data_IF_438609645975
#
_entry.id   IF_438609645975
#
_cell.length_a   1.000
_cell.length_b   1.000
_cell.length_c   1.000
_cell.angle_alpha   90.00
_cell.angle_beta   90.00
_cell.angle_gamma   90.00
#
_symmetry.space_group_name_H-M   'P 1'
#
loop_
_entity.id
_entity.type
_entity.pdbx_description
1 polymer ?
#
# COMPACT_ATOMS: atom_id res chain seq x y z
N UNK A 1 -1.49 -8.94 -16.13
CA UNK A 1 -3.01 -8.05 -16.69
C UNK A 1 -3.77 -8.23 -14.79
N UNK A 2 -4.12 -7.04 -14.73
CA UNK A 2 -5.26 -6.90 -13.71
C UNK A 2 -6.27 -7.79 -13.95
N UNK A 3 -7.10 -8.88 -13.44
CA UNK A 3 -7.73 -9.60 -13.71
C UNK A 3 -9.14 -8.52 -13.58
N UNK A 4 -9.44 -7.83 -12.80
CA UNK A 4 -10.60 -7.22 -13.37
C UNK A 4 -10.40 -5.57 -12.96
N UNK A 5 -11.39 -4.47 -13.29
CA UNK A 5 -11.10 -3.01 -13.68
C UNK A 5 -10.83 -2.29 -11.89
N UNK A 6 -11.98 -2.97 -11.37
CA UNK A 6 -11.43 -2.71 -9.83
C UNK A 6 -10.25 -2.79 -9.24
N UNK A 7 -9.61 -3.83 -9.71
CA UNK A 7 -8.41 -4.43 -8.83
C UNK A 7 -7.45 -3.11 -9.56
N UNK A 8 -8.03 -3.29 -10.35
CA UNK A 8 -6.74 -1.99 -11.41
C UNK A 8 -6.84 -0.53 -10.39
N UNK A 9 -7.83 -0.58 -10.40
CA UNK A 9 -8.11 1.26 -10.14
C UNK A 9 -7.59 1.26 -8.37
N UNK A 10 -7.92 0.06 -8.19
CA UNK A 10 -7.05 0.20 -6.65
C UNK A 10 -6.27 -0.13 -6.64
N UNK A 11 -4.90 -0.31 -7.32
CA UNK A 11 -3.28 0.19 -7.51
C UNK A 11 -3.07 1.18 -8.06
N UNK A 12 -3.74 1.73 -8.95
CA UNK A 12 -3.24 3.06 -9.21
C UNK A 12 -3.67 4.38 -8.68
N UNK A 13 -4.96 4.03 -8.02
CA UNK A 13 -5.64 5.45 -6.70
C UNK A 13 -5.58 4.92 -5.58
N UNK A 14 -5.29 3.85 -4.66
CA UNK A 14 -5.85 3.57 -3.54
C UNK A 14 -4.15 3.57 -2.85
N UNK A 15 -4.17 4.15 -1.39
CA UNK A 15 -2.83 4.09 -0.92
C UNK A 15 -3.48 2.71 -0.16
N UNK A 16 -1.77 1.72 -0.28
CA UNK A 16 -1.82 0.45 0.14
C UNK A 16 -1.84 0.13 1.84
N UNK A 17 -2.40 -0.68 2.18
CA UNK A 17 -2.03 -1.17 3.50
C UNK A 17 -1.22 -1.46 4.06
N UNK A 18 -0.79 -0.94 5.47
CA UNK A 18 0.73 -0.83 6.12
C UNK A 18 0.83 -2.37 5.99
N UNK A 19 1.93 -2.51 5.99
CA UNK A 19 2.47 -4.41 6.04
C UNK A 19 2.58 -4.46 7.57
N UNK A 20 2.55 -3.40 8.67
CA UNK A 20 2.64 -3.63 9.87
C UNK A 20 1.11 -4.08 10.09
N UNK A 21 0.30 -3.91 9.17
CA UNK A 21 -1.33 -4.51 9.91
C UNK A 21 -1.43 -5.90 8.82
N UNK A 22 -0.41 -6.60 8.47
CA UNK A 22 -0.64 -7.91 8.36
C UNK A 22 0.43 -8.44 9.14
N UNK A 23 1.25 -8.11 8.91
CA UNK A 23 2.36 -8.66 10.37
C UNK A 23 3.01 -7.44 11.03
N UNK A 24 3.29 -7.73 12.65
CA UNK A 24 3.25 -6.87 13.61
C UNK A 24 4.77 -6.99 13.61
N UNK A 25 5.57 -8.08 13.34
CA UNK A 25 7.14 -8.35 13.12
C UNK A 25 7.60 -7.21 11.91
N UNK A 26 7.09 -6.76 11.32
CA UNK A 26 7.72 -6.11 10.18
C UNK A 26 8.90 -5.08 11.06
N UNK A 27 9.65 -4.56 10.71
CA UNK A 27 10.38 -3.36 11.36
C UNK A 27 10.07 -2.41 10.58
N UNK A 28 9.47 -1.06 11.51
CA UNK A 28 9.07 0.26 11.00
C UNK A 28 9.95 0.82 9.86
N UNK A 29 10.91 0.58 9.52
CA UNK A 29 11.98 1.25 8.72
C UNK A 29 11.76 0.46 7.26
N UNK A 30 11.39 -0.70 7.41
CA UNK A 30 11.09 -1.03 6.42
C UNK A 30 9.47 -1.31 5.80
N UNK A 31 8.84 -1.24 6.59
CA UNK A 31 7.10 -0.61 6.34
C UNK A 31 7.29 0.85 5.41
N UNK A 32 8.34 1.77 6.20
CA UNK A 32 8.44 3.15 5.35
C UNK A 32 8.70 2.83 3.86
N UNK A 33 9.81 2.34 3.84
CA UNK A 33 10.44 1.54 2.85
C UNK A 33 9.52 1.25 1.77
N UNK A 34 8.78 0.11 2.10
CA UNK A 34 7.89 -0.39 1.07
C UNK A 34 6.81 0.17 0.85
N UNK A 35 6.18 1.57 1.93
CA UNK A 35 5.15 2.37 1.87
C UNK A 35 5.68 3.72 1.00
N UNK A 36 6.65 3.84 0.58
CA UNK A 36 7.44 4.63 -0.43
C UNK A 36 7.92 4.11 -1.34
N UNK A 37 7.78 3.37 -1.74
CA UNK A 37 7.48 2.46 -3.26
C UNK A 37 6.61 1.97 -3.51
N UNK A 38 5.16 2.23 -2.53
CA UNK A 38 4.02 2.01 -3.25
C UNK A 38 3.46 3.63 -3.29
N UNK A 39 3.65 4.33 -2.99
CA UNK A 39 3.24 5.57 -2.96
C UNK A 39 2.48 5.76 -4.51
N UNK A 40 1.14 6.62 -4.34
CA UNK A 40 0.62 6.70 -5.49
C UNK A 40 0.83 7.73 -6.08
N UNK A 41 1.34 9.01 -5.24
CA UNK A 41 2.30 10.08 -6.05
C UNK A 41 3.59 9.74 -6.63
N UNK A 42 4.31 9.60 -8.03
CA UNK A 42 4.86 9.20 -8.49
C UNK A 42 6.22 10.25 -8.23
N UNK A 43 5.82 11.40 -8.03
CA UNK A 43 6.62 12.11 -7.32
C UNK A 43 7.21 12.00 -5.68
N UNK A 44 6.67 11.27 -5.14
CA UNK A 44 7.04 10.97 -3.71
C UNK A 44 7.48 9.61 -3.92
N UNK A 45 7.36 9.06 -4.86
CA UNK A 45 8.19 7.58 -4.72
C UNK A 45 9.91 7.58 -5.17
N UNK A 46 10.59 6.69 -4.52
CA UNK A 46 12.10 6.78 -5.24
C UNK A 46 12.20 7.06 -6.61
N UNK A 47 12.87 8.01 -7.17
CA UNK A 47 13.60 8.34 -8.18
C UNK A 47 13.56 7.04 -8.78
N UNK A 48 14.44 6.47 -7.89
CA UNK A 48 15.79 5.47 -8.62
C UNK A 48 15.85 4.26 -7.64
N UNK A 49 16.61 2.99 -8.15
CA UNK A 49 16.75 1.90 -7.27
C UNK A 49 17.89 1.69 -6.31
N UNK A 50 18.30 2.57 -6.48
CA UNK A 50 19.72 2.52 -5.97
C UNK A 50 19.29 3.70 -4.50
N UNK A 51 18.79 4.14 -4.44
CA UNK A 51 17.81 5.19 -3.10
C UNK A 51 17.44 4.32 -2.38
N UNK A 52 16.58 3.35 -2.76
CA UNK A 52 15.88 1.76 -2.15
C UNK A 52 17.14 0.83 -1.45
N UNK A 53 18.05 0.91 -2.41
CA UNK A 53 19.01 -0.18 -1.96
C UNK A 53 19.77 0.50 -0.81
N UNK A 54 20.10 2.02 -0.97
CA UNK A 54 20.81 2.58 0.15
C UNK A 54 19.83 2.82 1.52
N UNK A 55 18.99 2.68 1.33
CA UNK A 55 17.86 2.37 2.27
C UNK A 55 17.63 1.16 3.31
N UNK A 56 17.58 -0.19 1.90
CA UNK A 56 17.93 -1.50 2.66
C UNK A 56 19.27 -1.78 3.49
N UNK A 57 20.01 -1.39 3.19
CA UNK A 57 21.47 -1.58 3.64
C UNK A 57 22.05 -0.71 4.77
N UNK A 58 21.17 0.48 4.91
CA UNK A 58 21.14 1.58 6.01
C UNK A 58 20.03 1.55 6.90
N UNK A 59 19.48 0.91 7.90
CA UNK A 59 17.96 0.89 8.43
C UNK A 59 17.84 1.92 9.55
N UNK A 60 19.18 2.33 9.72
CA UNK A 60 19.38 3.17 11.38
C UNK A 60 19.31 4.66 10.10
N UNK A 61 19.43 4.96 9.17
CA UNK A 61 19.43 6.26 8.45
C UNK A 61 18.00 6.46 7.96
N UNK A 62 17.01 5.30 8.02
CA UNK A 62 15.62 5.55 7.26
C UNK A 62 14.63 6.16 8.04
N UNK A 63 13.96 7.52 7.86
CA UNK A 63 13.17 8.45 7.91
C UNK A 63 12.10 7.52 8.61
N UNK A 64 11.66 7.23 9.66
CA UNK A 64 10.69 6.59 10.16
C UNK A 64 9.73 7.95 10.77
N UNK A 65 8.64 8.65 10.32
CA UNK A 65 7.63 9.27 10.79
C UNK A 65 7.68 8.75 11.89
N UNK A 66 7.32 9.53 12.81
CA UNK A 66 6.97 9.41 14.32
C UNK A 66 5.62 9.29 14.17
N UNK A 67 5.09 8.48 14.75
CA UNK A 67 3.23 8.14 14.90
C UNK A 67 2.92 9.03 15.85
N UNK A 68 2.77 10.41 14.57
CA UNK A 68 1.89 11.74 15.09
C UNK A 68 0.57 11.39 15.53
N UNK A 69 -0.13 11.63 16.33
CA UNK A 69 -1.65 11.15 16.78
C UNK A 69 -2.13 11.71 15.65
N UNK A 70 -3.73 11.04 14.91
CA UNK A 70 -3.85 11.75 13.26
C UNK A 70 -4.37 12.61 13.58
N UNK A 71 -3.71 13.59 13.11
CA UNK A 71 -4.12 14.87 12.64
C UNK A 71 -5.98 14.91 11.76
N UNK A 72 -6.49 15.97 12.02
CA UNK A 72 -8.07 15.90 11.55
C UNK A 72 -8.49 15.15 10.46
N UNK A 73 -7.29 15.83 9.38
CA UNK A 73 -7.74 14.78 7.78
C UNK A 73 -7.46 13.56 7.55
N UNK A 74 -6.75 13.14 8.71
CA UNK A 74 -6.23 11.52 8.86
C UNK A 74 -7.45 10.74 9.43
N UNK A 75 -7.62 11.14 10.78
CA UNK A 75 -8.44 10.96 11.32
C UNK A 75 -10.30 10.77 10.16
N UNK A 76 -10.57 11.70 8.97
CA UNK A 76 -11.23 11.88 8.34
C UNK A 76 -11.05 10.62 7.11
N UNK A 77 -9.83 10.52 6.73
CA UNK A 77 -9.19 9.17 6.24
C UNK A 77 -9.74 7.75 6.78
N UNK A 78 -9.52 8.04 7.88
CA UNK A 78 -9.70 7.02 8.94
C UNK A 78 -11.26 5.98 8.86
N UNK A 79 -12.27 7.38 9.57
CA UNK A 79 -13.69 7.54 9.24
C UNK A 79 -13.88 6.83 7.77
N UNK A 80 -13.48 6.95 6.51
CA UNK A 80 -13.61 6.98 5.56
C UNK A 80 -13.45 4.97 4.80
N UNK A 81 -12.05 4.66 5.62
CA UNK A 81 -12.02 3.37 6.13
C UNK A 81 -12.94 2.60 6.64
N UNK A 82 -13.58 2.63 7.78
CA UNK A 82 -14.56 2.13 8.56
C UNK A 82 -15.51 2.24 7.53
N UNK A 83 -15.99 3.11 6.55
CA UNK A 83 -17.22 2.79 6.06
C UNK A 83 -16.45 1.73 4.53
N UNK A 84 -15.55 1.64 4.50
CA UNK A 84 -14.68 0.71 3.49
C UNK A 84 -14.90 -0.55 3.90
N UNK A 85 -15.73 -1.11 5.36
CA UNK A 85 -16.19 -2.66 5.63
C UNK A 85 -17.19 -3.42 4.54
N UNK A 86 -17.95 -1.74 4.05
CA UNK A 86 -19.04 -2.48 3.00
C UNK A 86 -18.50 -2.67 1.73
N UNK A 87 -18.51 -4.05 1.04
CA UNK A 87 -18.53 -3.98 -0.60
C UNK A 87 -16.84 -5.01 -0.51
N UNK A 88 -16.06 -4.60 -0.09
CA UNK A 88 -14.77 -6.18 -0.33
C UNK A 88 -15.20 -7.05 -0.87
N UNK A 89 -16.32 -7.64 -0.54
CA UNK A 89 -17.17 -8.86 -0.71
C UNK A 89 -17.59 -9.11 -2.41
N UNK A 90 -18.39 -7.36 -2.74
CA UNK A 90 -19.09 -7.94 -3.91
C UNK A 90 -18.70 -7.10 -5.12
N UNK A 91 -17.27 -6.75 -4.83
CA UNK A 91 -16.38 -6.54 -5.89
C UNK A 91 -15.54 -7.41 -6.67
N UNK A 92 -15.11 -8.47 -5.86
CA UNK A 92 -14.47 -9.27 -6.42
C UNK A 92 -15.85 -10.58 -7.27
N UNK A 93 -15.72 -9.80 -8.30
CA UNK A 93 -16.47 -10.84 -9.24
C UNK A 93 -15.75 -12.29 -9.78
N UNK A 94 -16.41 -13.28 -9.74
CA UNK A 94 -16.29 -14.35 -10.27
C UNK A 94 -14.59 -14.10 -11.16
N UNK A 95 -13.38 -15.04 -10.95
CA UNK A 95 -12.35 -15.14 -11.65
C UNK A 95 -12.82 -15.79 -13.33
N UNK A 96 -12.53 -14.88 -14.08
CA UNK A 96 -12.80 -15.69 -15.45
C UNK A 96 -11.58 -16.75 -15.42
N UNK A 97 -12.24 -18.44 -15.23
CA UNK A 97 -11.71 -19.56 -15.69
C UNK A 97 -10.61 -19.78 -16.65
N UNK A 98 -9.49 -19.29 -16.55
CA UNK A 98 -8.77 -19.52 -17.43
C UNK A 98 -9.08 -20.84 -17.61
N UNK A 99 -9.65 -21.01 -18.45
CA UNK A 99 -10.21 -22.40 -19.59
C UNK A 99 -8.39 -22.92 -20.25
N UNK A 100 -7.38 -23.21 -19.59
CA UNK A 100 -6.62 -23.94 -20.90
C UNK A 100 -6.65 -24.95 -21.59
N UNK A 101 -6.69 -24.07 -23.05
CA UNK A 101 -6.62 -25.28 -24.23
C UNK A 101 -5.84 -25.75 -24.27
N UNK A 102 -5.74 -27.34 -24.52
CA UNK A 102 -4.57 -28.17 -24.94
C UNK A 102 -4.01 -27.99 -26.52
#
# INVERSE_FOLDING_TARGET
RPATFAGMKRRLYHVPKPPRDIDKAIPRWLEAVILRCMEVDRSKRYGEAAHVLSDLRNPDQVVVARKSAPSKERAWGAIRNLFRRTDEKSLVGKAASSAARA
#
